data_IF_954934177191
#
_entry.id   IF_954934177191
#
_cell.length_a   1.000
_cell.length_b   1.000
_cell.length_c   1.000
_cell.angle_alpha   90.00
_cell.angle_beta   90.00
_cell.angle_gamma   90.00
#
_symmetry.space_group_name_H-M   'P 1'
#
loop_
_entity.id
_entity.type
_entity.pdbx_description
1 polymer ?
#
# COMPACT_ATOMS: atom_id res chain seq x y z
N UNK A 1 -30.49 -27.06 14.04
CA UNK A 1 -29.76 -26.66 14.90
C UNK A 1 -28.11 -26.41 14.14
N UNK A 2 -28.25 -24.91 14.12
CA UNK A 2 -27.21 -24.03 13.68
C UNK A 2 -25.82 -24.83 14.78
N UNK A 3 -24.77 -24.35 14.13
CA UNK A 3 -23.48 -24.16 14.90
C UNK A 3 -23.40 -22.91 15.81
N UNK A 4 -23.80 -21.87 15.21
CA UNK A 4 -24.02 -20.58 16.17
C UNK A 4 -25.33 -19.49 15.49
N UNK A 5 -25.72 -18.90 16.84
CA UNK A 5 -26.77 -18.03 16.17
C UNK A 5 -26.61 -16.69 16.87
N UNK A 6 -26.35 -15.44 15.99
CA UNK A 6 -26.04 -14.41 16.54
C UNK A 6 -27.61 -13.82 16.76
N UNK A 7 -28.40 -13.31 18.24
CA UNK A 7 -29.82 -13.40 17.92
C UNK A 7 -29.73 -11.65 17.97
N UNK A 8 -30.76 -11.23 17.35
CA UNK A 8 -31.38 -9.79 17.87
C UNK A 8 -30.14 -8.53 16.88
N UNK A 9 -29.49 -9.02 16.19
CA UNK A 9 -28.63 -7.93 15.19
C UNK A 9 -29.35 -7.01 14.26
N UNK A 10 -28.57 -5.62 14.09
CA UNK A 10 -29.09 -4.54 13.20
C UNK A 10 -27.79 -5.15 12.20
N UNK A 11 -28.69 -5.49 11.14
CA UNK A 11 -28.01 -6.29 10.06
C UNK A 11 -27.57 -5.16 9.08
N UNK A 12 -26.53 -4.92 8.10
CA UNK A 12 -25.82 -3.47 7.40
C UNK A 12 -25.57 -5.13 6.64
N UNK A 13 -25.64 -5.68 5.76
CA UNK A 13 -25.20 -6.54 4.81
C UNK A 13 -24.23 -6.30 3.58
N UNK A 14 -23.53 -5.11 3.31
CA UNK A 14 -22.68 -4.18 2.55
C UNK A 14 -22.79 -4.12 1.06
N UNK A 15 -24.61 -4.39 1.04
CA UNK A 15 -24.96 -4.08 -0.11
C UNK A 15 -25.33 -2.57 -0.64
N UNK A 16 -25.34 -1.51 0.74
CA UNK A 16 -26.38 -0.28 0.33
C UNK A 16 -27.37 -0.59 0.91
N UNK A 17 -28.35 -1.48 0.72
CA UNK A 17 -29.90 -1.18 0.92
C UNK A 17 -29.77 -1.18 2.77
N UNK A 18 -30.89 -0.53 2.97
CA UNK A 18 -30.68 -0.02 4.71
C UNK A 18 -31.21 -1.13 5.71
N UNK A 19 -30.57 -0.85 6.84
CA UNK A 19 -30.37 -1.94 7.94
C UNK A 19 -32.19 -2.37 8.16
N UNK A 20 -31.02 -3.46 8.44
CA UNK A 20 -32.53 -4.08 9.26
C UNK A 20 -32.30 -5.42 10.53
N UNK A 21 -33.57 -5.40 11.26
CA UNK A 21 -33.28 -6.81 12.17
C UNK A 21 -33.53 -7.93 11.96
N UNK A 22 -32.76 -8.85 12.74
CA UNK A 22 -32.87 -9.86 12.36
C UNK A 22 -31.66 -10.99 13.40
N UNK A 23 -31.62 -12.29 13.03
CA UNK A 23 -30.80 -13.27 14.03
C UNK A 23 -29.73 -13.29 12.35
N UNK A 24 -28.37 -13.60 13.02
CA UNK A 24 -27.38 -14.85 11.86
C UNK A 24 -27.63 -16.29 12.58
N UNK A 25 -27.37 -16.72 11.69
CA UNK A 25 -26.93 -18.46 11.78
C UNK A 25 -25.70 -19.15 10.65
N UNK A 26 -25.02 -19.54 11.62
CA UNK A 26 -23.75 -19.99 11.15
C UNK A 26 -23.53 -21.63 11.51
N UNK A 27 -23.35 -22.05 9.93
CA UNK A 27 -23.20 -23.92 9.95
C UNK A 27 -21.59 -23.86 9.12
N UNK A 28 -20.64 -23.93 10.33
CA UNK A 28 -18.99 -24.32 9.74
C UNK A 28 -18.74 -23.00 9.36
N UNK A 29 -18.66 -22.62 8.08
CA UNK A 29 -17.88 -21.61 7.77
C UNK A 29 -18.75 -20.74 6.79
N UNK A 30 -19.82 -20.74 6.72
CA UNK A 30 -20.85 -20.05 5.60
C UNK A 30 -22.01 -19.57 6.86
N UNK A 31 -22.81 -18.62 6.38
CA UNK A 31 -24.16 -18.14 6.92
C UNK A 31 -25.89 -19.44 6.09
N UNK A 32 -25.80 -19.33 7.36
CA UNK A 32 -27.21 -20.23 7.21
C UNK A 32 -28.48 -19.33 6.78
N UNK A 33 -28.35 -18.60 7.42
CA UNK A 33 -29.53 -17.34 7.44
C UNK A 33 -29.01 -16.30 7.95
N UNK A 34 -29.38 -15.32 7.02
CA UNK A 34 -29.32 -13.60 7.22
C UNK A 34 -30.61 -12.98 7.30
N UNK A 35 -30.55 -12.93 9.00
CA UNK A 35 -32.26 -12.09 8.54
C UNK A 35 -33.24 -12.73 9.22
N UNK A 36 -34.35 -12.18 9.50
CA UNK A 36 -35.65 -12.75 10.32
C UNK A 36 -35.39 -13.64 11.48
N UNK A 37 -36.13 -14.84 11.58
CA UNK A 37 -35.83 -15.22 12.86
C UNK A 37 -35.18 -16.51 13.05
N UNK A 38 -33.80 -17.19 12.96
CA UNK A 38 -32.93 -18.19 13.36
C UNK A 38 -33.41 -19.26 13.79
N UNK A 39 -33.24 -20.79 13.56
CA UNK A 39 -33.75 -21.96 14.69
C UNK A 39 -32.37 -22.04 15.84
N UNK A 40 -32.68 -22.75 16.23
CA UNK A 40 -32.12 -22.78 18.16
C UNK A 40 -30.39 -23.05 16.89
N UNK A 41 -29.51 -22.03 17.87
CA UNK A 41 -27.64 -22.54 17.51
C UNK A 41 -27.53 -23.64 18.78
N UNK A 42 -26.76 -24.38 18.77
CA UNK A 42 -25.11 -25.09 19.78
C UNK A 42 -24.83 -23.62 20.75
N UNK A 43 -24.42 -22.60 19.91
CA UNK A 43 -24.02 -21.35 20.57
C UNK A 43 -24.80 -20.29 20.31
N UNK A 44 -25.48 -19.68 21.09
CA UNK A 44 -26.46 -18.40 20.97
C UNK A 44 -25.57 -17.29 21.96
N UNK A 45 -25.68 -16.26 20.84
CA UNK A 45 -25.09 -14.87 21.18
C UNK A 45 -26.26 -13.85 20.84
N UNK A 46 -26.31 -12.83 22.02
CA UNK A 46 -27.76 -11.93 21.74
C UNK A 46 -26.39 -10.88 21.40
N UNK A 47 -26.83 -10.13 19.96
CA UNK A 47 -26.16 -8.66 19.87
C UNK A 47 -26.78 -7.52 20.69
N UNK A 48 -28.13 -7.88 21.09
CA UNK A 48 -28.67 -6.62 22.03
C UNK A 48 -28.91 -5.23 20.92
N UNK A 49 -29.08 -5.75 19.59
CA UNK A 49 -29.37 -4.84 18.85
C UNK A 49 -28.00 -3.62 17.68
N UNK A 50 -26.42 -4.34 18.20
CA UNK A 50 -25.72 -4.03 17.76
C UNK A 50 -25.63 -4.44 16.29
N UNK A 51 -25.03 -3.91 15.36
CA UNK A 51 -24.65 -3.70 14.17
C UNK A 51 -23.97 -4.79 13.90
N UNK A 52 -24.33 -6.01 12.95
CA UNK A 52 -23.50 -7.06 12.26
C UNK A 52 -23.30 -6.80 10.93
N UNK A 53 -21.87 -6.55 10.56
CA UNK A 53 -21.53 -6.40 9.17
C UNK A 53 -20.90 -7.23 8.46
N UNK A 54 -20.28 -7.17 7.55
CA UNK A 54 -19.49 -8.16 6.87
C UNK A 54 -18.00 -7.88 7.21
N UNK A 55 -17.32 -8.29 7.80
CA UNK A 55 -16.02 -8.24 8.33
C UNK A 55 -15.13 -6.82 7.18
N UNK A 56 -14.80 -6.62 7.52
CA UNK A 56 -13.85 -5.36 6.83
C UNK A 56 -12.82 -6.34 6.13
N UNK A 57 -12.64 -5.89 4.33
CA UNK A 57 -11.28 -5.91 3.85
C UNK A 57 -10.36 -5.01 3.76
N UNK A 58 -9.70 -5.17 3.89
CA UNK A 58 -8.41 -4.26 4.21
C UNK A 58 -7.36 -4.10 2.86
N UNK A 59 -7.93 -2.98 1.87
CA UNK A 59 -6.73 -3.09 0.41
C UNK A 59 -6.11 -2.73 0.78
N UNK A 60 -5.39 -2.24 1.44
CA UNK A 60 -3.99 -1.53 1.33
C UNK A 60 -3.14 -1.54 2.40
N UNK A 61 -2.41 -3.36 2.42
CA UNK A 61 -1.69 -3.15 3.85
C UNK A 61 -0.36 -3.61 3.52
N UNK A 62 0.20 -3.22 4.71
CA UNK A 62 2.40 -3.66 4.37
C UNK A 62 2.75 -4.78 5.36
N UNK A 63 1.45 -5.75 5.92
CA UNK A 63 1.87 -6.75 6.65
C UNK A 63 2.48 -8.29 6.06
N UNK A 64 2.77 -7.42 4.62
CA UNK A 64 4.09 -8.54 3.69
C UNK A 64 4.56 -9.60 4.90
N UNK A 65 5.82 -9.26 5.78
CA UNK A 65 6.77 -9.67 6.52
C UNK A 65 5.85 -10.09 7.90
N UNK A 66 5.26 -9.20 8.31
CA UNK A 66 4.28 -9.64 9.80
C UNK A 66 3.16 -10.79 9.48
N UNK A 67 3.09 -11.22 8.20
CA UNK A 67 2.31 -12.30 8.02
C UNK A 67 2.92 -13.62 7.77
N UNK A 68 3.92 -13.49 8.08
CA UNK A 68 4.87 -14.79 8.60
C UNK A 68 4.99 -15.15 9.94
N UNK A 69 5.15 -14.34 11.01
CA UNK A 69 4.88 -14.44 12.28
C UNK A 69 4.14 -13.91 13.33
N UNK A 70 2.73 -13.23 12.67
CA UNK A 70 1.77 -12.86 13.63
C UNK A 70 0.36 -13.54 12.98
N UNK A 71 -0.20 -14.54 13.48
CA UNK A 71 -1.42 -15.07 12.78
C UNK A 71 -2.49 -14.06 12.97
N UNK A 72 -2.67 -13.25 13.49
CA UNK A 72 -3.26 -12.30 14.53
C UNK A 72 -3.76 -10.75 13.27
N UNK A 73 -2.49 -10.98 12.69
CA UNK A 73 -2.08 -9.76 11.74
C UNK A 73 -2.84 -8.20 12.91
N UNK A 74 -2.28 -8.04 13.53
CA UNK A 74 -2.54 -6.85 14.38
C UNK A 74 -1.61 -5.40 14.32
N UNK A 75 -2.89 -4.33 14.50
CA UNK A 75 -3.72 -4.38 15.21
C UNK A 75 -5.28 -4.33 14.38
N UNK A 76 -5.13 -5.01 12.85
CA UNK A 76 -6.14 -4.91 11.94
C UNK A 76 -7.55 -5.73 12.79
N UNK A 77 -7.19 -6.53 13.49
CA UNK A 77 -7.87 -7.74 13.71
C UNK A 77 -8.98 -7.05 15.01
N UNK A 78 -8.39 -5.94 15.35
CA UNK A 78 -9.08 -5.19 17.05
C UNK A 78 -10.15 -4.29 16.08
N UNK A 79 -9.86 -4.00 14.86
CA UNK A 79 -10.82 -2.71 14.15
C UNK A 79 -12.40 -3.59 13.41
N UNK A 80 -12.18 -5.26 12.92
CA UNK A 80 -13.03 -6.00 12.78
C UNK A 80 -12.59 -6.11 11.11
N UNK A 81 -11.58 -6.09 11.13
CA UNK A 81 -10.87 -6.61 9.28
C UNK A 81 -10.72 -7.70 9.43
N UNK A 82 -11.46 -8.56 8.37
CA UNK A 82 -11.81 -9.58 8.53
C UNK A 82 -10.42 -10.20 7.00
N UNK A 83 -10.16 -9.46 6.01
CA UNK A 83 -9.13 -9.66 4.95
C UNK A 83 -8.53 -8.56 4.85
N UNK A 84 -7.01 -9.14 4.60
CA UNK A 84 -6.16 -8.00 4.23
C UNK A 84 -5.19 -8.13 3.03
N UNK A 85 -5.52 -7.48 2.35
CA UNK A 85 -4.43 -6.83 0.48
C UNK A 85 -2.99 -6.55 1.42
N UNK A 86 -2.21 -7.57 1.08
CA UNK A 86 -0.73 -6.79 1.28
C UNK A 86 -0.04 -6.69 -0.36
N UNK A 87 1.55 -6.35 -0.02
CA UNK A 87 2.33 -6.09 -1.19
C UNK A 87 2.02 -4.93 -2.08
N UNK A 88 1.30 -3.91 -1.70
CA UNK A 88 1.01 -2.77 -2.03
C UNK A 88 1.86 -1.49 -2.27
N UNK A 89 1.95 -0.48 -3.20
CA UNK A 89 3.06 0.54 -3.81
C UNK A 89 4.42 -0.04 -3.83
N UNK A 90 4.12 -1.00 -4.69
CA UNK A 90 5.24 -1.57 -5.39
C UNK A 90 6.98 -2.59 -4.23
N UNK A 91 5.99 -2.41 -2.77
CA UNK A 91 7.07 -2.92 -1.46
C UNK A 91 6.42 -3.89 -1.19
N UNK A 92 7.60 -5.21 -0.97
CA UNK A 92 6.85 -6.41 -0.29
C UNK A 92 7.98 -7.26 -0.44
N UNK A 93 8.46 -8.20 0.58
CA UNK A 93 9.11 -9.16 0.53
C UNK A 93 9.10 -10.66 -0.30
N UNK A 94 8.75 -10.77 -1.61
CA UNK A 94 8.57 -11.73 -2.74
C UNK A 94 8.43 -11.46 -3.94
N UNK A 95 9.44 -11.89 -5.02
CA UNK A 95 10.16 -12.40 -4.83
C UNK A 95 11.44 -11.97 -3.88
N UNK A 96 12.44 -12.99 -3.61
CA UNK A 96 13.35 -12.43 -2.58
C UNK A 96 14.45 -13.30 -2.72
N UNK A 97 15.44 -12.43 -3.47
CA UNK A 97 16.81 -13.17 -3.26
C UNK A 97 17.58 -13.47 -2.44
N UNK A 98 17.68 -14.58 -1.73
CA UNK A 98 19.06 -14.56 -0.58
C UNK A 98 19.92 -13.06 -0.45
N UNK A 99 20.76 -13.34 -1.15
CA UNK A 99 21.38 -12.20 -1.31
C UNK A 99 21.31 -11.22 -1.00
N UNK A 100 19.66 -10.49 -0.72
CA UNK A 100 19.42 -9.55 -0.99
C UNK A 100 18.28 -8.69 0.29
N UNK A 101 18.06 -9.74 1.29
CA UNK A 101 16.65 -9.90 2.66
C UNK A 101 16.94 -8.46 3.13
N UNK A 102 18.23 -8.06 3.35
CA UNK A 102 18.38 -7.19 4.46
C UNK A 102 18.22 -5.36 3.05
N UNK A 103 18.29 -5.67 1.95
CA UNK A 103 18.19 -4.35 1.22
C UNK A 103 16.66 -4.56 1.06
N UNK A 104 15.48 -5.95 1.08
CA UNK A 104 14.45 -5.47 0.97
C UNK A 104 13.85 -4.87 2.42
N UNK A 105 14.04 -5.25 3.31
CA UNK A 105 13.92 -4.78 4.57
C UNK A 105 14.29 -3.30 5.08
N UNK A 106 15.27 -2.87 4.39
CA UNK A 106 15.33 -1.22 3.97
C UNK A 106 14.49 -0.59 2.95
N UNK A 107 14.41 -1.29 2.38
CA UNK A 107 13.26 -0.48 1.23
C UNK A 107 11.86 -0.89 1.49
N UNK A 108 11.25 -1.71 2.50
CA UNK A 108 10.36 -1.78 3.37
C UNK A 108 9.85 -0.60 4.73
N UNK A 109 11.19 -0.70 5.38
CA UNK A 109 11.53 0.36 6.35
C UNK A 109 11.67 1.61 5.60
N UNK A 110 12.41 2.44 5.31
CA UNK A 110 12.19 3.58 4.63
C UNK A 110 10.88 3.95 3.67
N UNK A 111 9.95 3.23 3.28
CA UNK A 111 8.53 3.87 2.67
C UNK A 111 7.54 3.45 3.60
N UNK A 112 8.01 2.44 4.71
CA UNK A 112 6.70 2.32 5.72
C UNK A 112 6.61 2.47 7.04
N UNK A 113 7.77 2.86 7.07
CA UNK A 113 8.68 3.46 8.87
C UNK A 113 8.29 2.27 9.90
N UNK A 114 8.10 1.03 9.27
CA UNK A 114 8.57 -0.17 9.92
C UNK A 114 9.62 0.05 10.33
N UNK A 115 10.31 -0.72 11.80
CA UNK A 115 11.12 -0.38 12.03
C UNK A 115 12.00 -1.91 11.39
N UNK A 116 12.96 -1.58 10.73
CA UNK A 116 14.15 -2.83 10.72
C UNK A 116 14.18 -4.01 11.09
N UNK A 117 14.51 -3.57 12.24
CA UNK A 117 14.89 -4.58 13.36
C UNK A 117 13.76 -5.76 13.40
N UNK A 118 12.74 -4.64 13.65
CA UNK A 118 11.16 -5.68 13.69
C UNK A 118 11.13 -7.07 12.52
N UNK A 119 11.02 -6.41 11.34
CA UNK A 119 11.55 -6.93 10.10
C UNK A 119 12.13 -7.97 10.22
N UNK A 120 13.51 -7.81 10.43
CA UNK A 120 14.73 -9.08 11.05
C UNK A 120 14.83 -10.20 12.01
N UNK A 121 13.91 -9.44 12.83
CA UNK A 121 13.88 -10.85 13.98
C UNK A 121 12.80 -11.45 13.56
N UNK A 122 11.53 -10.76 13.11
CA UNK A 122 10.44 -11.23 12.62
C UNK A 122 10.07 -12.56 11.88
N UNK A 123 10.85 -12.17 10.33
CA UNK A 123 10.91 -13.00 8.98
C UNK A 123 11.66 -14.04 9.31
N UNK A 124 10.94 -15.36 9.09
CA UNK A 124 11.81 -16.21 8.62
C UNK A 124 11.22 -16.46 7.58
N UNK A 125 12.53 -16.56 6.93
CA UNK A 125 12.52 -16.83 5.35
C UNK A 125 12.58 -18.02 5.03
N UNK A 126 11.29 -18.27 4.23
CA UNK A 126 11.11 -20.04 3.83
C UNK A 126 10.68 -19.58 2.46
N UNK A 127 11.39 -18.48 1.34
CA UNK A 127 11.36 -18.62 0.26
C UNK A 127 11.66 -17.72 -0.34
N UNK A 128 12.27 -17.98 -1.77
CA UNK A 128 13.00 -17.13 -2.69
C UNK A 128 11.76 -16.64 -3.77
N UNK A 129 10.97 -17.66 -4.58
CA UNK A 129 10.01 -17.33 -4.84
C UNK A 129 9.18 -16.64 -4.95
N UNK A 130 8.16 -16.12 -5.81
CA UNK A 130 5.97 -15.55 -5.52
C UNK A 130 5.55 -16.87 -5.01
N UNK A 131 5.28 -17.91 -5.77
CA UNK A 131 4.64 -19.44 -5.48
C UNK A 131 5.16 -19.71 -4.14
N UNK A 132 6.53 -20.33 -3.62
CA UNK A 132 7.21 -20.21 -2.18
C UNK A 132 6.53 -19.32 -1.24
N UNK A 133 6.30 -18.14 -1.48
CA UNK A 133 6.10 -17.26 -0.70
C UNK A 133 4.65 -17.84 -0.16
N UNK A 134 3.55 -17.60 -1.21
CA UNK A 134 2.25 -18.40 -1.10
C UNK A 134 2.23 -19.31 -0.42
N UNK A 135 2.76 -20.44 -0.32
CA UNK A 135 2.97 -21.57 0.27
C UNK A 135 3.10 -21.52 1.85
N UNK A 136 4.32 -20.29 1.94
CA UNK A 136 4.41 -20.59 3.16
C UNK A 136 3.53 -19.63 3.67
N UNK A 137 2.67 -18.68 3.41
CA UNK A 137 1.65 -17.71 4.49
C UNK A 137 0.38 -19.06 4.08
N UNK A 138 0.13 -19.86 3.57
CA UNK A 138 -0.64 -21.24 3.60
C UNK A 138 -0.74 -22.14 4.73
N UNK A 139 0.96 -22.48 5.11
CA UNK A 139 1.14 -23.15 6.32
C UNK A 139 1.03 -22.78 7.69
N UNK A 140 0.57 -21.25 7.59
CA UNK A 140 0.29 -20.79 8.99
C UNK A 140 -1.14 -20.94 9.32
N UNK A 141 -0.73 -20.95 10.55
CA UNK A 141 -2.65 -20.62 10.75
C UNK A 141 -2.88 -19.55 11.27
N UNK A 142 -4.14 -19.13 10.42
CA UNK A 142 -4.61 -17.75 10.42
C UNK A 142 -5.39 -17.24 11.15
N UNK A 143 -6.17 -16.08 12.09
CA UNK A 143 -6.97 -16.22 12.47
C UNK A 143 -7.97 -15.03 11.14
N UNK A 144 -7.07 -14.33 9.88
CA UNK A 144 -7.59 -13.79 8.79
C UNK A 144 -7.14 -14.13 7.32
N UNK A 145 -8.42 -14.15 6.52
CA UNK A 145 -8.05 -14.13 5.26
C UNK A 145 -7.21 -13.27 4.50
N UNK A 146 -6.00 -13.61 3.87
CA UNK A 146 -4.58 -12.47 3.03
C UNK A 146 -4.98 -12.93 1.65
N UNK A 147 -4.43 -12.28 0.82
CA UNK A 147 -4.75 -12.06 -0.52
C UNK A 147 -3.41 -11.10 -0.61
N UNK A 148 -2.41 -11.61 -1.64
CA UNK A 148 -1.27 -10.85 -1.63
C UNK A 148 -1.01 -10.39 -3.20
N UNK A 149 -0.12 -9.05 -3.80
CA UNK A 149 0.16 -8.58 -4.65
C UNK A 149 1.69 -8.70 -5.07
N UNK A 150 1.90 -8.88 -6.42
CA UNK A 150 2.90 -9.24 -6.54
C UNK A 150 4.15 -7.64 -6.64
N UNK A 151 4.80 -7.03 -5.32
CA UNK A 151 5.44 -5.93 -4.94
C UNK A 151 6.61 -5.59 -6.26
N UNK A 152 6.66 -4.95 -7.73
CA UNK A 152 7.21 -4.19 -8.59
C UNK A 152 8.58 -3.96 -8.16
N UNK A 153 8.99 -3.55 -6.37
CA UNK A 153 10.71 -3.38 -6.36
C UNK A 153 11.17 -4.70 -5.78
N UNK A 154 10.60 -5.00 -5.91
CA UNK A 154 10.82 -7.03 -5.29
C UNK A 154 11.88 -7.42 -6.30
N UNK A 155 10.52 -7.35 -7.17
CA UNK A 155 10.78 -8.09 -8.50
C UNK A 155 11.84 -7.30 -9.60
N UNK A 156 11.94 -5.90 -9.94
CA UNK A 156 13.06 -4.87 -10.04
C UNK A 156 13.94 -5.79 -9.58
N UNK A 157 14.57 -5.54 -8.48
CA UNK A 157 15.67 -6.07 -7.75
C UNK A 157 16.48 -7.67 -7.65
N UNK A 158 15.38 -8.33 -8.23
CA UNK A 158 15.31 -9.93 -8.71
C UNK A 158 16.02 -10.27 -9.65
N UNK A 159 15.26 -9.34 -10.75
CA UNK A 159 15.76 -9.43 -11.99
C UNK A 159 16.91 -8.19 -12.20
N UNK A 160 17.17 -7.45 -12.06
CA UNK A 160 18.40 -6.32 -12.05
C UNK A 160 19.16 -6.71 -11.15
N UNK A 161 19.03 -6.95 -10.31
CA UNK A 161 20.14 -6.77 -8.91
C UNK A 161 20.35 -5.30 -8.59
N UNK A 162 21.32 -4.95 -8.26
CA UNK A 162 21.95 -3.67 -7.69
C UNK A 162 20.77 -2.27 -8.45
N UNK A 163 21.21 -2.76 -9.61
CA UNK A 163 21.00 -1.83 -10.94
C UNK A 163 18.81 -1.71 -10.73
N UNK A 164 18.51 -2.18 -10.38
CA UNK A 164 17.56 -2.82 -10.38
C UNK A 164 16.89 -1.82 -8.90
N UNK A 165 17.60 -1.52 -7.91
CA UNK A 165 17.11 0.27 -7.03
C UNK A 165 17.54 1.01 -6.97
N UNK A 166 17.99 1.27 -8.57
CA UNK A 166 18.20 2.62 -9.14
C UNK A 166 17.42 3.10 -9.79
N UNK A 167 17.14 4.21 -10.58
CA UNK A 167 16.48 4.90 -11.75
C UNK A 167 17.41 4.62 -13.34
N UNK A 168 17.42 3.17 -13.48
CA UNK A 168 17.39 2.66 -14.52
C UNK A 168 16.40 2.15 -15.11
N UNK A 169 15.94 2.35 -16.78
CA UNK A 169 15.43 1.45 -17.32
C UNK A 169 15.82 0.08 -17.68
N UNK A 170 14.55 -0.74 -17.62
CA UNK A 170 14.91 -2.20 -17.98
C UNK A 170 15.20 -2.48 -19.10
N UNK A 171 15.67 -3.20 -20.10
CA UNK A 171 16.37 -3.74 -20.91
C UNK A 171 15.10 -4.74 -21.48
N UNK A 172 14.76 -4.85 -23.07
CA UNK A 172 13.89 -6.01 -22.87
C UNK A 172 13.93 -7.29 -22.16
N UNK A 173 15.47 -8.02 -22.41
CA UNK A 173 15.21 -9.33 -21.73
C UNK A 173 14.81 -9.01 -20.22
N UNK A 174 15.33 -7.64 -19.60
CA UNK A 174 14.80 -7.59 -18.25
C UNK A 174 13.32 -7.58 -17.99
N UNK A 175 12.91 -6.84 -18.94
CA UNK A 175 11.28 -6.47 -18.83
C UNK A 175 10.89 -8.28 -19.08
N UNK A 176 11.29 -9.00 -20.23
CA UNK A 176 10.11 -10.09 -20.05
C UNK A 176 10.46 -10.92 -18.64
N UNK A 177 11.34 -11.32 -18.68
CA UNK A 177 11.69 -11.64 -17.46
C UNK A 177 10.69 -11.57 -15.89
N UNK A 178 10.57 -10.28 -15.90
CA UNK A 178 10.08 -9.58 -14.80
C UNK A 178 8.44 -10.02 -15.06
N UNK A 179 7.77 -9.78 -16.37
CA UNK A 179 6.41 -10.69 -16.96
C UNK A 179 6.67 -11.87 -16.50
N UNK A 180 7.27 -12.48 -16.93
CA UNK A 180 7.58 -13.90 -16.72
C UNK A 180 6.95 -14.24 -15.16
N UNK A 181 8.29 -13.72 -14.46
CA UNK A 181 7.73 -13.66 -12.74
C UNK A 181 6.27 -13.61 -12.28
N UNK A 182 6.05 -12.30 -12.68
CA UNK A 182 5.02 -12.10 -12.49
C UNK A 182 3.73 -12.68 -12.85
N UNK A 183 3.83 -13.00 -13.77
CA UNK A 183 2.99 -14.48 -14.53
C UNK A 183 2.63 -15.87 -13.95
N UNK A 184 4.22 -15.93 -13.85
CA UNK A 184 3.79 -17.29 -12.67
C UNK A 184 2.89 -17.16 -11.47
N UNK A 185 3.07 -15.82 -10.54
CA UNK A 185 2.88 -15.91 -9.56
C UNK A 185 0.93 -15.47 -9.06
N UNK A 186 1.08 -14.69 -10.75
CA UNK A 186 -1.10 -14.37 -10.98
C UNK A 186 -1.11 -16.36 -11.10
N UNK A 187 -0.51 -16.63 -11.44
CA UNK A 187 -0.80 -18.68 -11.57
C UNK A 187 -0.97 -19.34 -10.50
N UNK A 188 0.04 -18.57 -9.57
CA UNK A 188 -0.08 -19.34 -8.34
C UNK A 188 -1.01 -19.20 -7.38
N UNK A 189 -1.58 -17.73 -7.85
CA UNK A 189 -2.66 -17.20 -6.54
C UNK A 189 -2.95 -15.65 -6.26
N UNK A 190 -1.78 -14.95 -6.88
CA UNK A 190 -1.45 -13.41 -6.87
C UNK A 190 -2.98 -12.92 -7.18
N UNK A 191 -3.64 -11.77 -6.01
CA UNK A 191 -4.26 -11.34 -6.88
C UNK A 191 -4.35 -9.86 -7.71
N UNK A 192 -2.97 -9.74 -7.53
CA UNK A 192 -2.82 -8.76 -8.58
C UNK A 192 -1.30 -8.02 -8.27
N UNK A 193 -1.05 -6.97 -9.15
CA UNK A 193 0.27 -6.36 -9.25
C UNK A 193 0.50 -5.16 -8.35
N UNK A 194 1.38 -4.45 -7.80
CA UNK A 194 1.40 -3.41 -7.19
C UNK A 194 2.85 -2.63 -8.07
N UNK A 195 2.77 -1.50 -8.09
CA UNK A 195 3.36 -0.45 -8.17
C UNK A 195 3.59 0.89 -7.76
N UNK A 196 4.87 1.63 -7.12
CA UNK A 196 5.18 2.71 -6.84
C UNK A 196 5.70 3.87 -8.10
N UNK A 197 5.14 5.22 -8.31
CA UNK A 197 5.59 6.18 -9.27
C UNK A 197 5.65 7.44 -8.53
N UNK A 198 5.37 7.37 -7.22
CA UNK A 198 5.61 8.50 -6.10
C UNK A 198 7.13 8.89 -5.79
N UNK A 199 7.51 9.83 -5.94
CA UNK A 199 9.06 10.46 -5.19
C UNK A 199 8.88 10.62 -3.92
N UNK A 200 8.09 10.28 -3.23
CA UNK A 200 8.15 10.03 -1.67
C UNK A 200 8.46 8.72 -1.49
N UNK A 201 7.45 8.03 -1.79
CA UNK A 201 8.56 6.81 -1.51
C UNK A 201 9.95 6.08 -1.77
N UNK A 202 10.81 6.32 -0.35
CA UNK A 202 12.15 6.20 -0.27
C UNK A 202 12.54 5.11 0.29
N UNK A 203 13.46 4.44 -0.26
CA UNK A 203 14.38 3.68 0.89
C UNK A 203 15.34 4.83 1.70
N UNK A 204 15.82 3.49 2.77
CA UNK A 204 16.60 4.35 3.69
C UNK A 204 17.69 5.52 3.48
N UNK A 205 18.26 5.06 2.29
CA UNK A 205 19.35 5.69 1.73
C UNK A 205 19.00 6.74 0.67
N UNK A 206 17.59 7.19 1.19
CA UNK A 206 17.12 8.58 0.36
C UNK A 206 16.53 7.64 -1.25
N UNK A 207 17.10 6.68 -1.97
CA UNK A 207 16.62 6.55 -3.18
C UNK A 207 15.38 6.41 -3.31
N UNK A 208 14.83 6.91 -4.41
CA UNK A 208 13.33 6.34 -4.82
C UNK A 208 13.07 5.01 -4.85
N UNK A 209 11.91 4.54 -4.39
CA UNK A 209 11.23 2.92 -4.65
C UNK A 209 11.62 2.44 -6.01
N UNK A 210 12.45 1.16 -6.44
CA UNK A 210 12.32 0.90 -7.62
C UNK A 210 10.83 0.64 -8.28
N UNK A 211 10.90 1.20 -9.70
CA UNK A 211 9.59 0.92 -10.58
C UNK A 211 9.25 2.36 -10.47
N UNK A 212 9.61 3.38 -9.88
CA UNK A 212 9.06 5.07 -9.61
C UNK A 212 9.20 5.44 -11.22
N UNK A 213 10.39 5.25 -11.64
CA UNK A 213 10.61 5.82 -13.10
C UNK A 213 10.60 4.88 -14.46
N UNK A 214 9.77 3.71 -13.95
CA UNK A 214 9.47 3.07 -15.16
C UNK A 214 8.82 3.49 -16.26
N UNK A 215 9.18 2.59 -17.12
CA UNK A 215 8.44 3.21 -18.84
C UNK A 215 7.14 2.61 -18.82
N UNK A 216 6.20 3.16 -19.48
CA UNK A 216 5.06 2.14 -20.19
C UNK A 216 5.12 1.52 -20.46
N UNK A 217 5.97 0.91 -21.11
CA UNK A 217 6.16 -0.30 -21.94
C UNK A 217 6.38 -1.46 -20.74
N UNK A 218 7.31 -0.92 -19.63
CA UNK A 218 7.96 -2.23 -18.70
C UNK A 218 6.45 -2.26 -18.23
N UNK A 219 5.50 -1.20 -17.78
CA UNK A 219 4.08 -1.89 -16.84
C UNK A 219 3.14 -2.43 -17.92
N UNK A 220 3.37 -2.48 -19.02
CA UNK A 220 2.06 -3.18 -20.31
C UNK A 220 2.64 -4.15 -20.35
N UNK A 221 4.03 -4.84 -20.65
CA UNK A 221 4.76 -5.91 -20.09
C UNK A 221 4.04 -6.42 -19.23
N UNK A 222 4.11 -6.37 -18.07
CA UNK A 222 3.80 -7.10 -16.96
C UNK A 222 2.24 -7.06 -16.94
N UNK A 223 1.80 -6.30 -17.78
CA UNK A 223 -0.26 -6.15 -17.31
C UNK A 223 -0.64 -7.45 -18.14
N UNK A 224 0.67 -7.61 -19.53
CA UNK A 224 0.21 -8.46 -20.50
C UNK A 224 0.08 -9.66 -19.92
N UNK A 225 1.63 -10.10 -18.95
CA UNK A 225 1.45 -11.32 -18.20
C UNK A 225 0.39 -11.77 -17.75
N UNK A 226 0.17 -10.70 -16.71
CA UNK A 226 -0.98 -10.98 -15.69
C UNK A 226 -2.43 -10.86 -16.50
N UNK A 227 -3.12 -10.09 -17.99
CA UNK A 227 -3.93 -10.88 -18.70
C UNK A 227 -3.83 -12.05 -19.31
N UNK A 228 -2.81 -12.87 -19.85
CA UNK A 228 -2.54 -13.98 -20.56
C UNK A 228 -3.09 -14.84 -18.77
N UNK A 229 -2.44 -14.41 -17.60
CA UNK A 229 -2.64 -15.53 -16.69
C UNK A 229 -4.35 -15.22 -15.91
N UNK A 230 -4.99 -14.48 -16.47
CA UNK A 230 -6.52 -14.42 -16.25
C UNK A 230 -7.44 -13.10 -15.61
N UNK A 231 -6.14 -11.96 -15.90
CA UNK A 231 -6.36 -10.64 -15.34
C UNK A 231 -6.41 -10.74 -13.56
N UNK A 232 -6.57 -9.14 -12.87
CA UNK A 232 -6.08 -9.38 -12.03
C UNK A 232 -6.35 -8.35 -11.48
N UNK A 233 -5.87 -6.99 -9.84
CA UNK A 233 -5.50 -5.75 -9.67
C UNK A 233 -4.02 -5.73 -9.96
N UNK A 234 -4.30 -4.74 -10.41
CA UNK A 234 -3.02 -3.74 -11.00
C UNK A 234 -2.86 -2.11 -10.09
N UNK A 235 -2.62 -2.59 -8.75
CA UNK A 235 -2.32 -1.43 -7.78
C UNK A 235 -1.43 -0.16 -8.07
N UNK A 236 -1.52 1.36 -7.61
CA UNK A 236 -0.47 2.20 -8.53
C UNK A 236 -0.39 3.03 -7.67
N UNK A 237 0.59 3.71 -6.52
CA UNK A 237 0.85 4.50 -6.09
C UNK A 237 1.74 5.73 -6.98
N UNK A 238 1.04 6.98 -7.30
CA UNK A 238 1.19 7.62 -8.14
C UNK A 238 1.09 8.89 -7.69
N UNK A 239 2.06 9.86 -7.82
CA UNK A 239 2.09 11.43 -7.71
C UNK A 239 1.00 12.02 -8.75
N UNK A 240 0.47 11.44 -10.03
CA UNK A 240 -0.09 11.41 -10.67
C UNK A 240 -0.09 12.73 -11.34
N UNK A 241 0.97 13.02 -11.77
CA UNK A 241 1.70 14.24 -12.14
C UNK A 241 2.67 14.04 -13.00
N UNK A 242 2.34 13.93 -14.78
CA UNK A 242 1.16 15.11 -15.26
C UNK A 242 0.28 13.90 -14.77
N UNK A 243 -0.98 14.29 -14.76
CA UNK A 243 -2.13 13.20 -14.54
C UNK A 243 -2.48 12.86 -16.07
N UNK A 244 -2.84 13.27 -17.01
CA UNK A 244 -3.09 12.29 -18.18
C UNK A 244 -2.56 11.75 -18.73
N UNK A 245 -0.93 11.71 -18.46
CA UNK A 245 0.01 10.63 -19.05
C UNK A 245 -0.05 9.44 -18.77
N UNK A 246 -0.71 9.39 -16.75
CA UNK A 246 -0.30 8.64 -16.03
C UNK A 246 -1.84 7.56 -16.22
N UNK A 247 -3.02 8.32 -16.36
CA UNK A 247 -4.17 7.81 -16.82
C UNK A 247 -4.50 7.00 -17.89
N UNK A 248 -3.62 7.84 -19.03
CA UNK A 248 -3.37 7.08 -20.34
C UNK A 248 -2.63 5.78 -20.31
N UNK A 249 -1.32 5.07 -19.61
CA UNK A 249 -1.14 3.61 -19.65
C UNK A 249 -1.83 2.92 -18.32
N UNK A 250 -2.88 3.55 -17.19
CA UNK A 250 -3.82 2.99 -16.64
C UNK A 250 -4.56 2.48 -17.82
N UNK A 251 -5.50 3.26 -18.74
CA UNK A 251 -6.52 3.28 -19.30
C UNK A 251 -6.23 1.91 -20.39
N UNK A 252 -4.83 1.85 -20.96
CA UNK A 252 -4.42 1.53 -21.87
C UNK A 252 -4.45 -0.28 -20.79
N UNK A 253 -3.92 -0.38 -19.65
CA UNK A 253 -3.88 -1.38 -19.13
C UNK A 253 -5.26 -2.18 -18.59
N UNK A 254 -6.35 -1.39 -18.56
CA UNK A 254 -8.05 -1.93 -18.89
C UNK A 254 -8.58 -2.53 -20.03
N UNK A 255 -8.16 -1.73 -20.79
CA UNK A 255 -8.47 -2.11 -22.25
C UNK A 255 -7.69 -3.34 -22.98
N UNK A 256 -6.66 -3.42 -23.01
CA UNK A 256 -5.79 -4.44 -23.43
C UNK A 256 -5.24 -6.13 -22.50
N UNK A 257 -5.69 -6.23 -21.40
CA UNK A 257 -5.06 -7.07 -20.58
C UNK A 257 -5.95 -7.54 -19.44
N UNK A 258 -7.22 -7.64 -19.69
CA UNK A 258 -8.46 -8.03 -18.43
C UNK A 258 -7.86 -7.67 -17.00
N UNK A 259 -7.26 -6.52 -16.98
CA UNK A 259 -6.65 -6.17 -15.45
C UNK A 259 -7.88 -4.80 -15.09
N UNK A 260 -7.85 -5.02 -14.08
CA UNK A 260 -8.48 -3.64 -13.01
C UNK A 260 -7.37 -2.77 -12.23
N UNK A 261 -7.42 -1.52 -12.61
CA UNK A 261 -6.36 -0.85 -12.46
C UNK A 261 -7.05 0.02 -10.68
N UNK A 262 -6.42 0.14 -9.89
CA UNK A 262 -6.83 0.74 -8.31
C UNK A 262 -5.56 1.42 -8.70
N UNK A 263 -5.50 2.86 -7.89
CA UNK A 263 -4.77 4.23 -7.39
C UNK A 263 -4.90 4.77 -6.14
N UNK A 264 -4.03 5.04 -5.64
CA UNK A 264 -4.47 6.06 -4.57
C UNK A 264 -4.82 7.59 -5.18
N UNK A 265 -5.67 8.18 -4.58
CA UNK A 265 -6.55 8.65 -4.79
C UNK A 265 -6.65 10.19 -3.36
N UNK A 266 -5.04 10.92 -3.57
CA UNK A 266 -4.89 11.62 -2.25
C UNK A 266 -5.16 13.47 -2.65
N UNK A 267 -5.61 13.96 -2.17
CA UNK A 267 -5.21 15.51 -1.52
C UNK A 267 -4.37 16.03 -2.19
N UNK A 268 -3.93 16.76 -3.09
CA UNK A 268 -2.69 17.34 -3.83
C UNK A 268 -3.18 19.09 -3.15
N UNK A 269 -1.77 19.75 -2.47
CA UNK A 269 -2.07 21.11 -1.95
C UNK A 269 -1.51 21.71 -3.31
N UNK A 270 -1.32 21.49 -4.49
CA UNK A 270 -0.76 22.09 -5.37
C UNK A 270 -1.88 22.48 -6.41
N UNK A 271 -2.45 21.60 -6.59
CA UNK A 271 -3.67 21.14 -6.99
C UNK A 271 -4.69 20.55 -6.61
N UNK A 272 -5.54 21.79 -5.47
CA UNK A 272 -6.56 21.06 -4.89
C UNK A 272 -7.92 20.57 -5.11
N UNK A 273 -7.99 20.75 -6.58
CA UNK A 273 -9.10 20.33 -7.59
C UNK A 273 -8.94 19.13 -8.18
N UNK A 274 -7.84 18.31 -8.42
CA UNK A 274 -6.87 17.39 -8.64
C UNK A 274 -8.14 15.93 -8.41
N UNK A 275 -8.23 15.23 -7.30
CA UNK A 275 -8.81 14.59 -6.45
C UNK A 275 -10.51 14.61 -7.18
N UNK A 276 -11.22 15.10 -7.60
CA UNK A 276 -12.56 15.59 -8.04
C UNK A 276 -12.13 15.05 -9.16
N UNK A 277 -11.67 15.74 -10.34
CA UNK A 277 -10.94 14.87 -11.46
C UNK A 277 -10.84 13.95 -11.69
N UNK A 278 -10.20 13.00 -10.98
CA UNK A 278 -9.66 11.85 -10.79
C UNK A 278 -10.78 11.34 -10.29
N UNK A 279 -12.02 11.07 -9.55
CA UNK A 279 -13.17 10.46 -8.93
C UNK A 279 -13.99 10.95 -10.36
N UNK A 280 -14.07 12.02 -10.74
CA UNK A 280 -15.05 11.70 -12.26
C UNK A 280 -14.68 10.73 -13.46
N UNK A 281 -13.30 11.25 -13.29
CA UNK A 281 -12.84 10.14 -14.52
C UNK A 281 -12.90 8.51 -14.39
N UNK A 282 -12.96 8.13 -13.28
CA UNK A 282 -12.86 6.81 -12.94
C UNK A 282 -14.75 6.62 -12.52
N UNK A 283 -14.96 7.70 -12.64
CA UNK A 283 -16.39 7.03 -12.34
C UNK A 283 -17.01 6.73 -14.18
N UNK A 284 -16.39 7.98 -15.06
CA UNK A 284 -16.53 7.59 -16.48
C UNK A 284 -16.06 6.03 -17.00
N UNK A 285 -14.88 5.64 -16.46
CA UNK A 285 -14.07 4.73 -16.84
C UNK A 285 -14.55 3.00 -15.82
N UNK A 286 -15.41 2.35 -16.53
CA UNK A 286 -15.52 0.79 -15.47
C UNK A 286 -14.17 0.24 -15.78
N UNK A 287 -13.74 -0.22 -14.62
CA UNK A 287 -11.91 -1.32 -14.35
C UNK A 287 -11.40 0.05 -13.69
N UNK A 288 -11.49 1.14 -13.22
CA UNK A 288 -10.27 2.40 -12.46
C UNK A 288 -11.04 2.45 -11.07
N UNK A 289 -10.29 1.97 -10.58
CA UNK A 289 -10.45 2.50 -9.11
C UNK A 289 -9.65 3.16 -8.18
N UNK A 290 -10.13 4.47 -7.97
CA UNK A 290 -9.88 5.08 -6.85
C UNK A 290 -9.68 4.71 -5.58
N UNK A 291 -8.40 4.70 -4.69
CA UNK A 291 -8.35 4.29 -3.29
C UNK A 291 -8.25 5.44 -2.71
N UNK A 292 -9.25 5.75 -1.72
CA UNK A 292 -9.82 7.10 -1.03
C UNK A 292 -9.57 6.71 0.53
N UNK A 293 -8.37 7.12 1.53
CA UNK A 293 -8.51 6.87 2.69
C UNK A 293 -8.98 7.39 3.61
N UNK A 294 -9.92 6.64 4.34
CA UNK A 294 -11.12 7.32 5.33
C UNK A 294 -10.23 8.21 6.22
N UNK A 295 -9.05 8.41 6.36
CA UNK A 295 -8.36 9.81 7.28
C UNK A 295 -7.36 10.33 6.59
N UNK A 296 -7.22 11.28 6.66
CA UNK A 296 -6.69 12.32 6.18
C UNK A 296 -4.69 12.07 6.67
N UNK A 297 -3.80 11.42 6.12
CA UNK A 297 -2.86 11.67 6.30
C UNK A 297 -2.27 12.77 7.55
N UNK A 298 -1.77 12.12 9.08
CA UNK A 298 -1.41 12.96 10.13
C UNK A 298 0.26 13.11 10.31
N UNK A 299 1.01 14.06 9.83
CA UNK A 299 2.48 13.93 9.74
C UNK A 299 2.48 14.95 11.27
N UNK A 300 3.58 13.66 11.84
CA UNK A 300 4.07 14.38 13.30
C UNK A 300 5.61 15.51 12.94
N UNK A 301 5.45 16.04 13.05
CA UNK A 301 6.56 17.40 12.52
C UNK A 301 6.99 17.57 14.16
N UNK A 302 8.45 17.22 13.73
CA UNK A 302 9.93 17.92 15.14
C UNK A 302 10.85 18.07 14.19
N UNK A 303 11.72 18.81 14.74
CA UNK A 303 12.59 19.55 14.67
C UNK A 303 14.03 18.95 14.18
N UNK A 304 14.06 17.25 14.37
CA UNK A 304 14.69 16.44 14.15
C UNK A 304 14.32 15.37 13.19
N UNK A 305 12.76 16.04 12.42
CA UNK A 305 12.49 15.47 11.40
C UNK A 305 11.57 16.15 10.09
N UNK A 306 10.20 15.85 9.62
CA UNK A 306 9.48 16.57 9.12
C UNK A 306 8.69 17.68 9.68
N UNK A 307 9.34 19.02 9.41
CA UNK A 307 8.91 20.18 9.66
C UNK A 307 8.89 21.37 8.77
N UNK A 308 7.99 22.47 8.62
CA UNK A 308 7.89 23.63 7.77
C UNK A 308 8.69 24.60 7.57
N UNK A 309 9.88 24.50 8.45
CA UNK A 309 11.28 25.44 8.67
C UNK A 309 11.93 24.69 7.66
N UNK A 310 12.24 23.55 6.70
CA UNK A 310 13.61 22.58 6.24
C UNK A 310 14.16 23.49 4.95
N UNK A 311 12.77 24.57 4.57
CA UNK A 311 13.32 25.02 3.13
C UNK A 311 13.64 26.42 3.43
N UNK A 312 13.49 26.77 4.60
CA UNK A 312 14.11 28.00 4.99
C UNK A 312 15.17 28.95 4.86
N UNK A 313 16.42 29.58 4.42
CA UNK A 313 17.39 29.53 4.41
C UNK A 313 17.96 30.06 5.89
N UNK A 314 17.29 30.83 6.71
CA UNK A 314 17.53 30.94 7.90
C UNK A 314 17.72 29.60 8.80
N UNK A 315 16.94 28.73 8.20
CA UNK A 315 16.75 27.62 9.22
C UNK A 315 17.82 27.08 8.50
N UNK A 316 18.11 26.78 7.13
CA UNK A 316 19.63 26.07 6.79
C UNK A 316 20.45 26.26 7.29
N UNK A 317 20.67 27.51 7.40
CA UNK A 317 22.09 28.61 7.99
C UNK A 317 22.12 27.74 9.70
N UNK A 318 21.53 27.11 10.26
CA UNK A 318 21.73 26.28 11.82
C UNK A 318 21.20 24.92 11.46
N UNK A 319 20.69 24.03 10.67
CA UNK A 319 20.44 22.92 10.20
C UNK A 319 21.49 22.15 10.82
N UNK A 320 22.39 22.22 11.06
CA UNK A 320 23.85 21.48 11.31
C UNK A 320 23.85 21.24 12.79
N UNK A 321 23.18 22.23 13.45
CA UNK A 321 23.52 22.14 15.03
C UNK A 321 22.70 21.67 15.62
N UNK A 322 23.55 20.86 17.08
CA UNK A 322 22.50 19.80 18.00
C UNK A 322 21.21 20.61 18.41
N UNK A 323 20.21 19.54 18.27
CA UNK A 323 18.85 19.83 18.42
C UNK A 323 18.88 20.75 19.38
N UNK A 324 19.18 20.70 20.91
CA UNK A 324 18.78 21.99 21.63
C UNK A 324 19.66 23.21 21.43
N UNK A 325 20.31 23.07 20.42
CA UNK A 325 21.05 24.47 19.93
C UNK A 325 20.47 24.72 18.88
N UNK A 326 19.72 24.53 17.79
CA UNK A 326 18.65 24.59 16.70
C UNK A 326 17.65 25.34 17.41
N UNK A 327 17.04 24.54 18.06
CA UNK A 327 15.96 25.69 19.45
C UNK A 327 16.31 26.35 20.11
N UNK A 328 17.21 26.64 20.69
CA UNK A 328 17.83 28.09 21.41
C UNK A 328 18.18 29.05 20.52
N UNK A 329 18.43 29.26 19.33
CA UNK A 329 18.34 30.06 18.06
C UNK A 329 17.15 30.26 17.42
N UNK A 330 16.66 29.72 17.43
CA UNK A 330 14.73 29.72 16.51
C UNK A 330 13.94 30.79 17.65
N UNK A 331 14.19 30.22 18.76
CA UNK A 331 13.68 31.28 20.00
C UNK A 331 14.18 32.78 19.97
N UNK A 332 15.53 33.13 19.15
CA UNK A 332 16.03 34.29 19.22
C UNK A 332 15.22 35.18 18.38
N UNK A 333 14.51 36.16 18.78
CA UNK A 333 13.19 37.23 17.89
C UNK A 333 13.40 37.35 16.83
N UNK A 334 14.94 37.78 16.51
CA UNK A 334 15.11 38.10 14.92
C UNK A 334 15.43 36.87 14.26
N UNK A 335 15.80 35.78 14.79
CA UNK A 335 15.61 34.66 13.91
C UNK A 335 14.38 33.81 13.39
N UNK A 336 13.79 33.82 14.55
CA UNK A 336 12.04 33.71 14.27
C UNK A 336 11.30 34.32 13.57
N UNK A 337 11.43 35.43 13.46
CA UNK A 337 11.12 36.35 12.56
C UNK A 337 11.36 36.35 11.15
N UNK A 338 12.41 36.50 10.44
CA UNK A 338 13.17 35.98 9.47
C UNK A 338 12.91 34.49 9.12
N UNK A 339 13.13 33.51 9.88
CA UNK A 339 12.41 32.24 9.47
C UNK A 339 11.11 32.52 9.30
N UNK A 340 10.06 33.42 9.79
CA UNK A 340 8.59 33.43 9.39
C UNK A 340 8.60 33.95 8.54
N UNK A 341 9.15 34.91 8.17
CA UNK A 341 8.68 35.68 7.04
C UNK A 341 9.32 35.25 5.71
N UNK A 342 10.30 34.02 5.73
CA UNK A 342 11.19 33.88 4.63
C UNK A 342 9.87 32.59 3.59
N UNK A 343 9.98 33.22 2.11
CA UNK A 343 9.14 31.81 1.40
C UNK A 343 9.97 30.74 1.69
N UNK A 344 9.67 29.84 1.75
CA UNK A 344 10.10 28.71 1.66
C UNK A 344 10.16 27.55 0.85
N UNK A 345 10.77 26.68 -0.24
CA UNK A 345 10.21 26.02 -1.12
C UNK A 345 9.30 24.98 0.23
N UNK A 346 8.05 24.82 -0.18
CA UNK A 346 6.35 24.33 0.10
C UNK A 346 7.61 22.78 0.94
N UNK A 347 7.45 22.38 2.38
CA UNK A 347 8.01 20.80 2.48
C UNK A 347 8.07 19.68 1.29
N UNK A 348 7.42 19.84 0.52
CA UNK A 348 6.51 18.67 -0.72
C UNK A 348 7.46 19.04 -1.94
N UNK A 349 7.42 20.72 -2.16
CA UNK A 349 8.25 20.82 -3.41
C UNK A 349 9.64 20.97 -3.15
N UNK A 350 10.13 20.97 -1.44
CA UNK A 350 11.51 21.19 -1.43
C UNK A 350 11.93 19.60 -1.01
N UNK A 351 11.47 18.60 -0.88
CA UNK A 351 11.66 17.14 -1.24
C UNK A 351 11.61 16.97 -2.47
N UNK A 352 10.96 17.52 -3.42
CA UNK A 352 11.18 17.48 -4.70
C UNK A 352 12.36 18.38 -5.35
N UNK A 353 12.73 19.43 -5.04
CA UNK A 353 13.68 20.55 -5.30
C UNK A 353 15.19 20.20 -4.72
N UNK A 354 15.51 20.10 -3.68
CA UNK A 354 16.37 18.98 -3.26
C UNK A 354 16.79 17.90 -3.74
N UNK A 355 15.95 17.22 -4.08
CA UNK A 355 16.41 15.84 -3.98
C UNK A 355 16.29 15.74 -6.30
N UNK A 356 15.63 16.50 -6.72
CA UNK A 356 15.92 15.93 -8.26
C UNK A 356 17.09 17.90 -8.77
N UNK A 357 17.04 18.35 -8.19
CA UNK A 357 18.51 19.14 -8.27
C UNK A 357 20.04 19.06 -8.20
N UNK A 358 19.94 17.98 -6.73
CA UNK A 358 21.09 16.90 -5.90
C UNK A 358 22.51 16.50 -6.96
N UNK A 359 22.70 17.49 -7.92
CA UNK A 359 23.68 16.89 -8.42
C UNK A 359 24.15 15.42 -9.80
#
# INVERSE_FOLDING_TARGET
MHDLVIRNALIVDGSGAPARHGDLAIDGERLATVGGKAGTGRREIDAGGLVAAPGWVDVHTHYDGQASWDPYLTPSCWHGVTTAVMGNCGVGFAPADPARHDWLIGLMEGVEDIPGTALAEGITWEWETFPEYLDSLERGQRAFDIATQVPHGAVRAYVMGEAGATDVEASADQRTAMAAIVGEAMQAGAVGFSTSRTVLHRSIDGEVVPGTTADAAELLAIASAMGAAGGGVFEVASDLAPEGRELDWMSAIIDQHRCKVTYACIQNDEDPGQWRRLLDHAASRPGLYPQVAIRPPGVLMCLDGTHPFTGRPSYLAIADLPLAERARRMREPEVRARILAEAGARPARLLRLLFMEGK
#
